data_IF_778511285860
#
_entry.id   IF_778511285860
#
_cell.length_a   1.000
_cell.length_b   1.000
_cell.length_c   1.000
_cell.angle_alpha   90.00
_cell.angle_beta   90.00
_cell.angle_gamma   90.00
#
_symmetry.space_group_name_H-M   'P 1'
#
loop_
_entity.id
_entity.type
_entity.pdbx_description
1 polymer ?
#
# COMPACT_ATOMS: atom_id res chain seq x y z
N UNK A 1 -16.59 -53.62 -60.17
CA UNK A 1 -18.05 -52.83 -59.34
C UNK A 1 -17.67 -51.30 -59.19
N UNK A 2 -18.42 -50.92 -59.92
CA UNK A 2 -17.64 -49.30 -59.90
C UNK A 2 -19.23 -48.45 -59.37
N UNK A 3 -18.95 -47.70 -58.00
CA UNK A 3 -20.47 -46.68 -57.89
C UNK A 3 -19.27 -45.53 -57.21
N UNK A 4 -18.45 -44.48 -58.29
CA UNK A 4 -19.66 -43.18 -58.37
C UNK A 4 -19.97 -41.93 -56.95
N UNK A 5 -18.76 -41.56 -56.73
CA UNK A 5 -18.74 -40.13 -56.18
C UNK A 5 -20.53 -39.44 -56.15
N UNK A 6 -20.71 -38.67 -55.35
CA UNK A 6 -21.76 -37.48 -55.65
C UNK A 6 -21.46 -36.45 -55.90
N UNK A 7 -22.01 -36.02 -57.38
CA UNK A 7 -21.95 -34.18 -57.87
C UNK A 7 -22.73 -33.37 -56.22
N UNK A 8 -21.74 -32.23 -57.32
CA UNK A 8 -22.53 -31.23 -55.81
C UNK A 8 -23.79 -30.46 -57.15
N UNK A 9 -25.18 -30.91 -55.87
CA UNK A 9 -26.10 -29.69 -56.34
C UNK A 9 -26.15 -28.54 -57.48
N UNK A 10 -26.42 -28.54 -58.21
CA UNK A 10 -26.43 -27.03 -59.51
C UNK A 10 -27.83 -26.20 -58.85
N UNK A 11 -27.06 -25.31 -59.45
CA UNK A 11 -27.77 -23.75 -58.87
C UNK A 11 -28.86 -23.82 -59.95
N UNK A 12 -30.06 -24.30 -59.23
CA UNK A 12 -31.18 -23.70 -59.97
C UNK A 12 -31.65 -22.80 -58.86
N UNK A 13 -32.19 -21.99 -59.72
CA UNK A 13 -33.09 -20.65 -59.65
C UNK A 13 -34.05 -21.17 -58.03
N UNK A 14 -34.53 -20.73 -56.80
CA UNK A 14 -35.85 -20.91 -56.46
C UNK A 14 -35.43 -20.18 -54.72
N UNK A 15 -36.58 -19.70 -54.68
CA UNK A 15 -36.13 -18.42 -53.59
C UNK A 15 -35.40 -18.64 -52.56
N UNK A 16 -34.67 -17.65 -52.25
CA UNK A 16 -34.06 -17.64 -50.51
C UNK A 16 -35.18 -17.65 -49.41
N UNK A 17 -35.32 -18.72 -48.93
CA UNK A 17 -36.14 -18.72 -47.62
C UNK A 17 -36.06 -17.78 -47.01
N UNK A 18 -36.69 -17.02 -47.04
CA UNK A 18 -36.91 -15.47 -45.70
C UNK A 18 -36.42 -16.09 -44.58
N UNK A 19 -35.06 -15.98 -44.04
CA UNK A 19 -34.58 -15.86 -42.59
C UNK A 19 -35.95 -16.01 -42.07
N UNK A 20 -36.55 -16.12 -41.09
CA UNK A 20 -37.46 -15.69 -39.79
C UNK A 20 -37.10 -14.91 -39.57
N UNK A 21 -37.40 -13.80 -38.88
CA UNK A 21 -37.06 -13.30 -37.86
C UNK A 21 -36.30 -13.03 -36.99
N UNK A 22 -34.83 -12.74 -37.25
CA UNK A 22 -33.82 -13.08 -36.23
C UNK A 22 -34.61 -12.56 -34.85
N UNK A 23 -35.02 -13.43 -34.01
CA UNK A 23 -35.52 -12.95 -32.76
C UNK A 23 -34.05 -12.11 -32.69
N UNK A 24 -34.83 -10.94 -31.69
CA UNK A 24 -33.40 -10.01 -31.65
C UNK A 24 -33.14 -10.22 -30.25
N UNK A 25 -31.82 -10.67 -30.05
CA UNK A 25 -31.07 -11.82 -29.25
C UNK A 25 -31.59 -10.42 -27.79
N UNK A 26 -32.05 -10.45 -26.55
CA UNK A 26 -31.97 -8.93 -25.78
C UNK A 26 -30.89 -9.28 -24.84
N UNK A 27 -29.71 -8.31 -25.97
CA UNK A 27 -28.72 -8.68 -24.98
C UNK A 27 -29.37 -7.61 -23.60
N UNK A 28 -28.84 -8.48 -22.30
CA UNK A 28 -29.15 -7.14 -21.24
C UNK A 28 -27.84 -7.05 -20.25
N UNK A 29 -27.67 -5.88 -19.43
CA UNK A 29 -26.72 -5.90 -18.05
C UNK A 29 -27.98 -6.60 -17.39
N UNK A 30 -27.43 -7.53 -16.48
CA UNK A 30 -28.05 -7.63 -15.34
C UNK A 30 -27.70 -6.57 -13.68
N UNK A 31 -26.24 -6.61 -14.14
CA UNK A 31 -26.24 -6.07 -12.80
C UNK A 31 -23.99 -5.39 -13.14
N UNK A 32 -24.23 -4.16 -12.34
CA UNK A 32 -22.78 -3.32 -12.47
C UNK A 32 -22.17 -3.28 -11.17
N UNK A 33 -21.16 -3.89 -10.93
CA UNK A 33 -20.25 -3.42 -9.64
C UNK A 33 -19.51 -3.18 -9.50
N UNK A 34 -18.38 -2.21 -8.27
CA UNK A 34 -17.55 -2.54 -8.01
C UNK A 34 -16.91 -3.58 -7.51
N UNK A 35 -15.25 -4.16 -7.46
CA UNK A 35 -14.58 -5.42 -6.94
C UNK A 35 -13.82 -5.63 -6.57
N UNK A 36 -13.33 -6.47 -5.55
CA UNK A 36 -11.97 -6.86 -5.03
C UNK A 36 -11.88 -7.97 -6.03
N UNK A 37 -10.75 -8.01 -6.11
CA UNK A 37 -10.12 -9.45 -6.69
C UNK A 37 -9.39 -10.41 -5.68
N UNK A 38 -10.18 -11.72 -5.65
CA UNK A 38 -9.33 -12.47 -4.94
C UNK A 38 -8.97 -14.16 -5.32
N UNK A 39 -7.73 -14.58 -5.24
CA UNK A 39 -7.25 -16.15 -5.93
C UNK A 39 -6.84 -16.72 -4.99
N UNK A 40 -7.13 -17.99 -5.22
CA UNK A 40 -7.16 -19.21 -4.72
C UNK A 40 -6.46 -20.54 -5.41
N UNK A 41 -4.90 -20.61 -4.86
CA UNK A 41 -4.29 -21.92 -5.47
C UNK A 41 -4.19 -23.46 -4.41
N UNK A 42 -5.22 -24.21 -5.14
CA UNK A 42 -5.82 -25.68 -4.38
C UNK A 42 -5.26 -26.77 -5.61
N UNK A 43 -4.84 -27.87 -4.95
CA UNK A 43 -4.50 -28.96 -5.73
C UNK A 43 -4.20 -28.31 -7.04
N UNK A 44 -2.95 -27.60 -7.46
CA UNK A 44 -2.69 -27.48 -8.62
C UNK A 44 -3.54 -26.48 -9.76
N UNK A 45 -4.75 -26.02 -9.06
CA UNK A 45 -5.67 -24.91 -10.00
C UNK A 45 -5.28 -23.42 -9.03
N UNK A 46 -4.97 -22.37 -9.78
CA UNK A 46 -5.51 -21.43 -9.08
C UNK A 46 -6.87 -20.85 -9.99
N UNK A 47 -7.49 -20.05 -9.36
CA UNK A 47 -9.16 -19.79 -9.30
C UNK A 47 -8.92 -17.96 -8.84
N UNK A 48 -9.59 -17.39 -9.57
CA UNK A 48 -10.17 -16.03 -9.49
C UNK A 48 -11.20 -15.80 -9.19
N UNK A 49 -11.61 -14.97 -8.11
CA UNK A 49 -12.93 -13.99 -8.26
C UNK A 49 -12.78 -12.99 -7.65
N UNK A 50 -14.10 -11.84 -8.37
CA UNK A 50 -14.25 -10.83 -8.04
C UNK A 50 -15.34 -10.79 -7.05
N UNK A 51 -15.05 -9.98 -6.38
CA UNK A 51 -15.82 -9.85 -4.89
C UNK A 51 -16.46 -8.72 -4.58
N UNK A 52 -18.11 -8.42 -4.72
CA UNK A 52 -18.25 -7.15 -4.22
C UNK A 52 -17.98 -6.17 -3.31
N UNK A 53 -17.72 -4.62 -4.01
CA UNK A 53 -16.87 -3.88 -2.95
C UNK A 53 -17.83 -2.89 -2.84
N UNK A 54 -18.08 -2.10 -1.46
CA UNK A 54 -18.82 -0.75 -1.19
C UNK A 54 -18.01 0.07 -0.58
N UNK A 55 -17.04 -0.02 -0.52
CA UNK A 55 -16.10 0.99 -0.35
C UNK A 55 -14.54 0.81 -0.61
N UNK A 56 -13.73 1.35 -0.70
CA UNK A 56 -12.79 1.85 -1.35
C UNK A 56 -12.24 2.93 -1.16
N UNK A 57 -10.55 2.71 -1.20
CA UNK A 57 -9.45 3.91 -1.00
C UNK A 57 -9.40 4.85 -2.11
N UNK A 58 -9.26 6.20 -2.08
CA UNK A 58 -8.69 7.08 -3.40
C UNK A 58 -7.12 6.28 -3.82
N UNK A 59 -7.29 6.13 -4.81
CA UNK A 59 -5.80 6.25 -5.69
C UNK A 59 -5.56 4.60 -5.80
N UNK A 60 -6.30 3.53 -4.90
CA UNK A 60 -5.85 2.49 -5.55
C UNK A 60 -6.75 1.79 -6.68
N UNK A 61 -6.25 0.31 -6.77
CA UNK A 61 -6.55 -0.29 -7.73
C UNK A 61 -7.99 -0.64 -7.72
N UNK A 62 -9.05 -1.01 -8.70
CA UNK A 62 -10.26 -1.58 -8.53
C UNK A 62 -11.01 -2.30 -9.92
N UNK A 63 -11.65 -3.12 -9.72
CA UNK A 63 -12.16 -3.66 -10.61
C UNK A 63 -13.54 -3.36 -11.00
N UNK A 64 -14.10 -3.14 -12.18
CA UNK A 64 -15.54 -3.20 -12.54
C UNK A 64 -16.16 -4.32 -13.30
N UNK A 65 -17.49 -5.06 -12.42
CA UNK A 65 -17.69 -6.12 -13.59
C UNK A 65 -18.99 -5.63 -13.93
N UNK A 66 -19.05 -6.38 -15.51
CA UNK A 66 -20.82 -5.69 -15.65
C UNK A 66 -20.91 -7.11 -16.48
N UNK A 67 -21.81 -7.82 -15.56
CA UNK A 67 -22.85 -9.02 -16.07
C UNK A 67 -23.85 -8.71 -17.21
N UNK A 68 -23.30 -9.55 -17.56
CA UNK A 68 -24.55 -9.64 -19.48
C UNK A 68 -25.19 -10.89 -19.10
N UNK A 69 -26.31 -10.99 -19.77
CA UNK A 69 -27.35 -12.20 -19.94
C UNK A 69 -27.80 -11.70 -21.70
N UNK A 70 -27.80 -13.56 -22.34
CA UNK A 70 -28.13 -13.27 -23.48
C UNK A 70 -27.05 -12.38 -24.44
N UNK A 71 -26.12 -11.50 -24.03
CA UNK A 71 -24.78 -11.31 -24.63
C UNK A 71 -24.18 -12.15 -25.74
N UNK A 72 -23.68 -12.14 -27.13
CA UNK A 72 -23.32 -12.89 -27.73
C UNK A 72 -21.71 -12.84 -27.26
N UNK A 73 -20.73 -13.52 -27.24
CA UNK A 73 -19.28 -13.61 -27.02
C UNK A 73 -18.76 -12.93 -27.69
N UNK A 74 -18.51 -11.67 -27.22
CA UNK A 74 -17.62 -10.52 -28.20
C UNK A 74 -18.64 -9.12 -28.25
N UNK A 75 -19.74 -9.00 -28.04
CA UNK A 75 -20.33 -7.36 -27.59
C UNK A 75 -19.24 -6.78 -26.68
N UNK A 76 -19.15 -5.47 -27.31
CA UNK A 76 -18.91 -4.65 -26.20
C UNK A 76 -19.53 -3.66 -25.39
N UNK A 77 -18.63 -3.79 -24.29
CA UNK A 77 -19.53 -2.92 -23.07
C UNK A 77 -18.47 -1.95 -22.98
N UNK A 78 -19.32 -0.51 -23.06
CA UNK A 78 -19.01 1.01 -22.63
C UNK A 78 -19.42 1.23 -20.93
N UNK A 79 -18.20 1.48 -20.39
CA UNK A 79 -18.07 1.90 -18.53
C UNK A 79 -17.46 3.20 -18.76
N UNK A 80 -18.65 3.84 -17.82
CA UNK A 80 -17.99 5.21 -17.09
C UNK A 80 -18.74 5.63 -15.49
N UNK A 81 -17.55 6.19 -15.03
CA UNK A 81 -17.80 5.95 -13.52
C UNK A 81 -18.19 7.80 -13.83
N UNK A 82 -19.80 7.73 -12.74
CA UNK A 82 -20.06 8.88 -12.30
C UNK A 82 -20.35 9.22 -10.59
N UNK A 83 -20.23 10.75 -10.63
CA UNK A 83 -20.77 10.72 -9.00
C UNK A 83 -22.09 10.74 -8.87
N UNK A 84 -22.58 9.59 -7.71
CA UNK A 84 -23.91 9.69 -7.59
C UNK A 84 -24.21 10.98 -6.42
N UNK A 85 -23.32 11.38 -6.30
CA UNK A 85 -24.16 12.99 -5.15
C UNK A 85 -22.57 14.26 -5.73
N UNK A 86 -22.70 15.42 -5.07
CA UNK A 86 -22.08 16.47 -5.05
C UNK A 86 -20.97 16.34 -4.53
N UNK A 87 -20.86 15.33 -3.26
CA UNK A 87 -19.42 15.83 -2.19
C UNK A 87 -18.27 15.69 -2.97
N UNK A 88 -17.85 14.74 -3.94
CA UNK A 88 -16.69 14.37 -4.75
C UNK A 88 -16.18 15.61 -5.78
N UNK A 89 -16.95 16.25 -6.43
CA UNK A 89 -16.81 17.23 -7.56
C UNK A 89 -17.08 18.41 -7.07
N UNK A 90 -18.60 18.59 -6.64
CA UNK A 90 -19.51 19.78 -6.45
C UNK A 90 -20.73 19.60 -7.63
N UNK A 91 -20.49 18.30 -8.46
CA UNK A 91 -21.75 17.84 -9.56
C UNK A 91 -22.46 16.22 -9.16
N UNK A 92 -23.46 16.56 -9.27
CA UNK A 92 -24.20 15.01 -9.16
C UNK A 92 -24.12 14.62 -10.74
N UNK A 93 -24.07 13.43 -10.57
CA UNK A 93 -23.57 12.72 -11.98
C UNK A 93 -23.09 13.02 -12.94
N UNK A 94 -22.01 13.69 -12.60
CA UNK A 94 -20.66 14.06 -13.34
C UNK A 94 -19.76 12.41 -13.66
N UNK A 95 -19.25 12.75 -15.03
CA UNK A 95 -18.89 11.47 -15.92
C UNK A 95 -17.49 11.68 -14.98
N UNK A 96 -17.18 11.02 -14.60
CA UNK A 96 -15.33 11.58 -13.66
C UNK A 96 -14.13 11.07 -14.75
N UNK A 97 -12.52 11.56 -14.69
CA UNK A 97 -12.14 11.06 -15.44
C UNK A 97 -10.94 10.25 -14.54
N UNK A 98 -11.10 9.23 -14.96
CA UNK A 98 -10.01 8.18 -13.93
C UNK A 98 -8.84 8.12 -15.15
N UNK A 99 -7.51 7.51 -14.11
CA UNK A 99 -6.15 7.62 -15.31
C UNK A 99 -6.33 6.38 -15.45
N UNK A 100 -5.79 6.09 -16.79
CA UNK A 100 -5.18 4.66 -17.22
C UNK A 100 -4.00 4.17 -17.34
N UNK A 101 -3.05 4.89 -16.53
CA UNK A 101 -1.76 5.25 -16.17
C UNK A 101 -1.27 6.26 -17.00
N UNK A 102 -1.31 6.52 -17.94
CA UNK A 102 -0.58 7.65 -19.01
C UNK A 102 -1.98 9.11 -18.99
N UNK A 103 -2.89 8.56 -19.42
CA UNK A 103 -3.69 9.91 -19.32
C UNK A 103 -4.90 9.69 -18.92
N UNK A 104 -5.79 10.81 -18.37
CA UNK A 104 -7.60 10.70 -17.85
C UNK A 104 -8.13 10.16 -18.93
N UNK A 105 -8.86 8.88 -18.35
CA UNK A 105 -10.20 8.14 -19.50
C UNK A 105 -11.38 8.53 -19.09
N UNK A 106 -12.39 8.60 -19.77
CA UNK A 106 -13.89 8.86 -19.18
C UNK A 106 -14.73 7.97 -19.58
N UNK A 107 -13.97 6.70 -19.89
CA UNK A 107 -14.89 5.77 -20.58
C UNK A 107 -14.18 4.72 -20.67
N UNK A 108 -14.28 3.27 -20.68
CA UNK A 108 -13.46 1.87 -20.64
C UNK A 108 -14.80 1.28 -21.77
N UNK A 109 -13.97 0.85 -22.73
CA UNK A 109 -14.62 -0.18 -24.13
C UNK A 109 -14.07 -1.44 -24.39
N UNK A 110 -14.84 -2.05 -22.86
CA UNK A 110 -14.45 -4.11 -23.59
C UNK A 110 -15.15 -4.87 -23.82
N UNK A 111 -14.97 -6.16 -24.34
CA UNK A 111 -15.40 -6.91 -24.93
C UNK A 111 -15.90 -8.05 -23.91
N UNK A 112 -16.88 -8.35 -24.10
CA UNK A 112 -17.87 -9.67 -22.51
C UNK A 112 -17.04 -10.67 -23.07
N UNK A 113 -16.83 -11.35 -22.00
CA UNK A 113 -15.66 -12.29 -22.00
C UNK A 113 -14.04 -12.07 -22.05
N UNK A 114 -13.83 -11.10 -22.74
CA UNK A 114 -12.28 -10.64 -22.35
C UNK A 114 -11.94 -10.44 -20.74
N UNK A 115 -10.73 -11.62 -20.44
CA UNK A 115 -10.49 -11.34 -19.24
C UNK A 115 -8.53 -10.83 -18.98
N UNK A 116 -8.53 -10.36 -20.16
CA UNK A 116 -6.76 -9.48 -20.01
C UNK A 116 -6.88 -8.57 -18.92
N UNK A 117 -8.16 -7.99 -18.62
CA UNK A 117 -7.93 -7.26 -16.88
C UNK A 117 -7.36 -8.27 -15.63
N UNK A 118 -7.30 -9.86 -15.76
CA UNK A 118 -7.30 -10.26 -15.21
C UNK A 118 -5.76 -10.54 -14.90
N UNK A 119 -4.53 -10.62 -16.16
CA UNK A 119 -3.68 -10.72 -16.53
C UNK A 119 -2.48 -10.20 -15.43
N UNK A 120 -1.48 -11.30 -15.71
CA UNK A 120 -0.41 -10.27 -14.72
C UNK A 120 0.19 -9.22 -15.70
N UNK A 121 1.54 -9.14 -15.23
CA UNK A 121 2.69 -7.50 -15.35
C UNK A 121 3.44 -8.32 -16.87
N UNK A 122 3.64 -9.91 -17.09
CA UNK A 122 3.81 -10.17 -18.29
C UNK A 122 2.28 -10.41 -19.50
N UNK A 123 1.28 -10.02 -18.79
CA UNK A 123 0.30 -10.33 -19.88
C UNK A 123 -0.05 -11.63 -20.19
N UNK A 124 0.26 -12.60 -19.00
CA UNK A 124 -0.42 -14.06 -18.59
C UNK A 124 -1.47 -14.02 -17.65
N UNK A 125 -1.96 -14.92 -17.93
CA UNK A 125 -3.55 -15.91 -17.79
C UNK A 125 -3.01 -16.77 -16.75
N UNK A 126 -2.78 -16.82 -15.31
CA UNK A 126 -3.04 -18.85 -14.53
C UNK A 126 -3.81 -19.07 -14.53
N UNK A 127 -4.86 -18.12 -14.55
CA UNK A 127 -6.37 -18.86 -13.89
C UNK A 127 -6.95 -19.99 -14.73
N UNK A 128 -7.67 -21.05 -14.53
CA UNK A 128 -8.64 -22.32 -14.39
C UNK A 128 -9.86 -22.13 -15.08
N UNK A 129 -10.38 -21.45 -13.76
CA UNK A 129 -11.73 -20.61 -13.89
C UNK A 129 -12.43 -19.34 -15.05
N UNK A 130 -11.41 -19.32 -16.22
CA UNK A 130 -12.11 -18.25 -16.90
C UNK A 130 -13.08 -18.23 -17.41
N UNK A 131 -13.61 -19.68 -17.66
CA UNK A 131 -15.09 -20.30 -18.03
C UNK A 131 -15.82 -18.87 -17.38
N UNK A 132 -15.81 -18.92 -16.51
CA UNK A 132 -16.90 -17.87 -15.53
C UNK A 132 -16.94 -17.07 -15.48
N UNK A 133 -16.37 -16.32 -16.44
CA UNK A 133 -16.55 -15.08 -16.78
C UNK A 133 -16.80 -14.40 -18.38
N UNK A 134 -17.19 -15.61 -18.91
CA UNK A 134 -17.68 -15.66 -20.55
C UNK A 134 -18.67 -14.43 -20.65
N UNK A 135 -19.51 -14.46 -19.55
CA UNK A 135 -20.29 -13.35 -19.58
C UNK A 135 -20.36 -12.17 -18.85
N UNK A 136 -18.89 -11.45 -18.93
CA UNK A 136 -19.04 -10.63 -17.87
C UNK A 136 -17.41 -9.74 -18.58
N UNK A 137 -17.97 -8.54 -18.68
CA UNK A 137 -17.31 -7.00 -18.90
C UNK A 137 -16.39 -7.23 -18.11
N UNK A 138 -14.58 -7.07 -17.60
CA UNK A 138 -14.14 -6.51 -16.84
C UNK A 138 -13.22 -5.31 -16.77
N UNK A 139 -13.29 -4.03 -16.06
CA UNK A 139 -12.37 -3.34 -16.34
C UNK A 139 -11.50 -3.08 -15.09
N UNK A 140 -10.07 -3.29 -15.13
CA UNK A 140 -9.48 -2.90 -14.01
C UNK A 140 -8.68 -1.36 -14.10
N UNK A 141 -8.65 -0.30 -12.91
CA UNK A 141 -8.76 0.93 -13.09
C UNK A 141 -7.81 1.21 -11.63
N UNK A 142 -6.84 2.48 -11.57
CA UNK A 142 -6.71 2.57 -10.61
C UNK A 142 -7.82 3.99 -10.02
N UNK A 143 -8.44 4.05 -9.32
CA UNK A 143 -9.30 5.61 -8.57
C UNK A 143 -9.13 6.64 -8.31
N UNK A 144 -8.73 6.95 -9.39
CA UNK A 144 -7.88 8.74 -9.15
C UNK A 144 -7.75 9.36 -10.73
N UNK A 145 -7.93 10.22 -10.80
CA UNK A 145 -7.44 11.03 -12.07
C UNK A 145 -6.10 11.04 -11.86
N UNK A 146 -5.20 11.51 -13.06
CA UNK A 146 -4.20 11.58 -13.96
C UNK A 146 -3.22 12.76 -13.30
N UNK A 147 -3.93 13.86 -13.24
CA UNK A 147 -3.29 14.54 -12.87
C UNK A 147 -3.27 14.95 -11.11
N UNK A 148 -2.40 15.25 -10.47
CA UNK A 148 -2.02 15.57 -9.06
C UNK A 148 -3.07 16.31 -8.52
N UNK A 149 -3.43 17.56 -9.11
CA UNK A 149 -4.48 18.81 -8.44
C UNK A 149 -5.45 18.24 -8.49
N UNK A 150 -5.96 17.61 -9.58
CA UNK A 150 -7.27 16.89 -9.59
C UNK A 150 -7.57 16.10 -8.68
N UNK A 151 -6.46 15.39 -8.18
CA UNK A 151 -6.69 14.19 -6.70
C UNK A 151 -6.48 14.64 -5.62
N UNK A 152 -5.86 16.02 -5.18
CA UNK A 152 -5.79 16.31 -3.99
C UNK A 152 -7.08 17.28 -4.07
N UNK A 153 -8.07 17.78 -5.07
CA UNK A 153 -9.09 18.52 -4.95
C UNK A 153 -10.16 17.35 -4.73
N UNK A 154 -10.36 16.19 -4.94
CA UNK A 154 -10.90 14.79 -4.76
C UNK A 154 -11.25 14.47 -3.41
N UNK A 155 -9.47 14.06 -2.66
CA UNK A 155 -9.07 14.52 -1.48
C UNK A 155 -9.68 15.54 -0.34
N UNK A 156 -9.36 16.27 -0.41
CA UNK A 156 -10.19 17.76 -0.25
C UNK A 156 -11.01 16.99 0.45
N UNK A 157 -12.22 17.16 -0.81
CA UNK A 157 -13.81 17.23 -1.06
C UNK A 157 -13.85 15.67 0.19
N UNK A 158 -13.55 14.66 -0.01
CA UNK A 158 -13.82 13.54 1.01
C UNK A 158 -13.39 14.02 2.39
N UNK A 159 -12.44 14.61 2.80
CA UNK A 159 -12.05 15.06 3.79
C UNK A 159 -13.59 15.65 4.56
N UNK A 160 -13.75 17.11 3.74
CA UNK A 160 -14.90 17.74 3.75
C UNK A 160 -16.08 17.26 4.44
N UNK A 161 -16.01 16.06 3.44
CA UNK A 161 -17.51 15.48 3.92
C UNK A 161 -17.86 14.46 4.95
N UNK A 162 -16.28 14.80 5.87
CA UNK A 162 -16.44 13.68 7.34
C UNK A 162 -16.63 12.47 7.25
N UNK A 163 -17.95 12.09 8.20
CA UNK A 163 -18.69 10.47 8.07
C UNK A 163 -19.20 10.49 6.70
N UNK A 164 -19.71 11.39 6.10
CA UNK A 164 -20.71 11.76 4.77
C UNK A 164 -20.37 11.27 3.99
N UNK A 165 -19.03 10.01 3.86
CA UNK A 165 -18.35 10.00 2.28
C UNK A 165 -19.12 10.16 1.39
N UNK A 166 -18.63 10.58 0.15
CA UNK A 166 -18.78 10.81 -1.40
C UNK A 166 -19.20 9.05 -1.77
N UNK A 167 -19.99 8.96 -2.72
CA UNK A 167 -20.36 7.69 -3.50
C UNK A 167 -20.41 8.70 -4.66
N UNK A 168 -19.96 7.06 -5.92
CA UNK A 168 -19.62 7.03 -6.84
C UNK A 168 -20.73 5.88 -7.58
N UNK A 169 -20.78 6.20 -9.23
CA UNK A 169 -21.77 4.84 -9.40
C UNK A 169 -21.05 4.50 -11.03
N UNK A 170 -21.61 3.74 -11.49
CA UNK A 170 -21.28 3.05 -13.19
C UNK A 170 -22.59 3.14 -13.42
N UNK A 171 -21.98 4.01 -14.47
CA UNK A 171 -23.08 4.22 -16.34
C UNK A 171 -22.40 2.97 -17.50
N UNK A 172 -23.56 2.17 -17.56
CA UNK A 172 -23.07 1.83 -18.73
C UNK A 172 -23.75 1.63 -20.14
N UNK A 173 -23.18 1.41 -21.39
CA UNK A 173 -23.69 1.58 -22.64
C UNK A 173 -23.29 0.20 -23.66
N UNK A 174 -24.31 0.09 -24.04
CA UNK A 174 -23.71 -1.53 -24.81
C UNK A 174 -23.75 -1.29 -26.51
N UNK A 175 -22.29 -1.54 -27.52
CA UNK A 175 -23.20 -1.36 -28.97
C UNK A 175 -23.21 -2.64 -29.49
N UNK A 176 -24.45 -2.86 -29.14
CA UNK A 176 -25.09 -3.97 -30.32
C UNK A 176 -26.84 -3.67 -30.96
N UNK A 177 -26.41 -3.90 -32.58
CA UNK A 177 -27.95 -3.30 -32.73
C UNK A 177 -29.12 -2.76 -31.38
N UNK A 178 -29.24 -1.53 -31.49
CA UNK A 178 -30.42 -1.00 -30.94
C UNK A 178 -31.51 -1.40 -30.48
N UNK A 179 -30.60 -2.08 -28.87
CA UNK A 179 -31.36 -2.34 -27.66
C UNK A 179 -31.58 -1.01 -26.67
N UNK A 180 -32.29 -1.41 -25.88
CA UNK A 180 -32.74 -0.48 -24.59
C UNK A 180 -32.09 -1.13 -23.53
N UNK A 181 -30.82 -0.67 -22.56
CA UNK A 181 -30.64 -0.93 -21.23
C UNK A 181 -31.64 -1.17 -20.38
N UNK A 182 -32.18 -2.26 -19.68
CA UNK A 182 -32.78 -2.10 -18.24
C UNK A 182 -31.87 -1.83 -17.18
N UNK A 183 -32.13 -0.73 -16.67
CA UNK A 183 -30.72 -0.29 -15.65
C UNK A 183 -30.92 -1.61 -14.44
N UNK A 184 -29.04 -2.09 -14.59
CA UNK A 184 -28.14 -2.73 -13.84
C UNK A 184 -28.85 -1.76 -12.60
N UNK A 185 -28.18 -3.31 -11.46
CA UNK A 185 -28.96 -3.05 -10.05
C UNK A 185 -27.04 -2.70 -9.67
N UNK A 186 -27.60 -1.19 -9.60
CA UNK A 186 -26.07 -0.59 -9.58
C UNK A 186 -25.63 -0.61 -7.89
N UNK A 187 -24.36 -0.60 -7.91
CA UNK A 187 -24.14 -0.70 -6.16
C UNK A 187 -22.93 0.43 -5.77
N UNK A 188 -23.34 1.75 -5.11
CA UNK A 188 -22.56 3.04 -4.98
C UNK A 188 -20.98 2.40 -4.13
N UNK A 189 -20.27 2.65 -4.89
CA UNK A 189 -19.04 2.51 -3.89
C UNK A 189 -18.69 4.20 -2.96
N UNK A 190 -18.59 3.78 -2.00
CA UNK A 190 -17.60 5.07 -0.75
C UNK A 190 -16.59 5.11 -1.04
N UNK A 191 -15.88 6.15 -1.02
CA UNK A 191 -14.72 6.68 -0.83
C UNK A 191 -14.34 6.91 0.55
N UNK A 192 -13.01 6.60 0.74
CA UNK A 192 -12.02 6.62 1.77
C UNK A 192 -10.79 7.76 1.42
N UNK A 193 -10.20 8.30 2.69
CA UNK A 193 -9.17 9.53 1.79
C UNK A 193 -8.88 9.16 3.43
N UNK A 194 -7.52 8.00 2.78
CA UNK A 194 -6.21 7.72 3.34
C UNK A 194 -5.04 7.61 2.59
N UNK A 195 -3.70 7.68 3.36
CA UNK A 195 -2.39 7.40 2.73
C UNK A 195 -2.23 5.94 2.54
N UNK A 196 -1.58 6.03 1.96
CA UNK A 196 -1.89 4.39 1.70
C UNK A 196 -0.23 3.93 1.28
N UNK A 197 0.40 3.06 1.82
CA UNK A 197 1.86 1.75 1.51
C UNK A 197 1.13 0.78 0.84
N UNK A 198 1.66 0.23 0.11
CA UNK A 198 1.20 -1.01 -0.65
C UNK A 198 2.52 -2.02 -0.56
N UNK A 199 2.55 -3.47 0.06
CA UNK A 199 3.51 -3.83 0.13
C UNK A 199 3.69 -5.10 -0.50
N UNK A 200 4.66 -5.72 -1.83
CA UNK A 200 4.22 -6.92 -2.89
C UNK A 200 5.65 -7.68 -2.15
N UNK A 201 5.46 -8.90 -2.13
CA UNK A 201 5.67 -10.16 -1.97
C UNK A 201 6.62 -10.24 -3.11
N UNK A 202 8.17 -10.84 -3.05
CA UNK A 202 9.29 -10.52 -3.80
C UNK A 202 9.36 -10.98 -5.26
N UNK A 203 8.07 -12.19 -5.21
CA UNK A 203 7.88 -13.34 -6.44
C UNK A 203 6.15 -12.82 -6.52
N UNK A 204 5.66 -12.12 -6.08
CA UNK A 204 4.37 -11.30 -6.85
C UNK A 204 4.70 -10.46 -8.34
N UNK A 205 4.24 -11.61 -9.51
CA UNK A 205 3.98 -11.31 -10.90
C UNK A 205 3.32 -10.63 -11.36
N UNK A 206 2.67 -9.65 -10.81
CA UNK A 206 1.43 -9.01 -10.82
C UNK A 206 1.76 -7.19 -10.67
N UNK A 207 2.93 -7.37 -9.76
CA UNK A 207 3.67 -5.96 -8.75
C UNK A 207 4.16 -5.91 -10.14
N UNK A 208 3.65 -4.25 -10.76
CA UNK A 208 3.88 -3.72 -11.56
C UNK A 208 4.87 -2.14 -11.53
N UNK A 209 5.30 -2.73 -10.58
CA UNK A 209 6.63 -1.39 -9.86
C UNK A 209 8.00 -1.79 -10.70
N UNK A 210 8.67 -0.68 -10.66
CA UNK A 210 10.14 -0.12 -11.46
C UNK A 210 10.65 -1.51 -10.91
N UNK A 211 11.73 -1.41 -11.95
CA UNK A 211 13.04 -2.19 -11.87
C UNK A 211 13.85 -1.67 -10.70
N UNK A 212 14.81 -2.12 -10.30
CA UNK A 212 15.81 -1.30 -10.10
C UNK A 212 17.35 -2.94 -9.46
N UNK A 213 18.48 -2.21 -9.65
CA UNK A 213 19.30 -3.62 -9.61
C UNK A 213 19.94 -3.40 -8.16
N UNK A 214 20.34 -5.10 -7.78
CA UNK A 214 20.82 -5.39 -6.02
C UNK A 214 21.74 -5.79 -6.64
N UNK A 215 22.75 -5.81 -6.13
CA UNK A 215 24.31 -6.88 -6.04
C UNK A 215 24.31 -7.48 -7.68
N UNK A 216 24.03 -6.63 -8.63
CA UNK A 216 24.04 -7.19 -9.86
C UNK A 216 22.79 -8.09 -10.71
N UNK A 217 22.06 -7.97 -9.88
CA UNK A 217 20.87 -8.40 -10.45
C UNK A 217 19.38 -7.24 -10.40
N UNK A 218 18.64 -8.27 -11.54
CA UNK A 218 17.49 -6.77 -11.41
C UNK A 218 16.14 -7.62 -10.50
N UNK A 219 15.85 -6.53 -10.06
CA UNK A 219 14.16 -6.77 -9.08
C UNK A 219 13.68 -5.83 -9.53
N UNK A 220 12.06 -6.28 -9.07
CA UNK A 220 11.29 -4.88 -9.25
C UNK A 220 11.05 -4.60 -7.07
N UNK A 221 11.14 -3.31 -7.56
CA UNK A 221 10.72 -2.34 -6.29
C UNK A 221 9.48 -3.04 -5.54
N UNK A 222 9.19 -2.52 -4.07
CA UNK A 222 8.45 -3.82 -3.37
C UNK A 222 7.13 -3.14 -2.49
N UNK A 223 7.62 -1.65 -2.33
CA UNK A 223 6.80 -0.77 -1.59
C UNK A 223 6.68 0.44 -2.70
N UNK A 224 5.12 0.39 -2.91
CA UNK A 224 4.37 1.91 -3.16
C UNK A 224 3.87 2.65 -2.09
N UNK A 225 3.58 4.09 -2.67
CA UNK A 225 2.75 5.13 -1.53
C UNK A 225 1.95 5.74 -2.57
N UNK A 226 0.65 5.55 -1.80
CA UNK A 226 -0.50 6.99 -2.66
C UNK A 226 -0.28 8.34 -1.41
N UNK A 227 -0.07 9.23 -1.97
CA UNK A 227 0.54 10.38 -1.42
C UNK A 227 -0.84 10.99 -1.16
N UNK A 228 -1.29 11.79 -0.03
CA UNK A 228 -1.98 12.30 0.50
C UNK A 228 -2.08 13.66 1.77
N UNK A 229 -2.01 14.69 1.14
CA UNK A 229 -2.25 15.53 2.19
C UNK A 229 -3.72 15.87 3.14
N UNK A 230 -4.80 15.38 2.36
CA UNK A 230 -5.91 16.35 3.30
C UNK A 230 -6.54 14.72 4.27
N UNK A 231 -5.66 13.98 4.66
CA UNK A 231 -5.80 12.95 5.86
C UNK A 231 -4.43 12.66 6.89
N UNK A 232 -4.29 12.25 8.00
CA UNK A 232 -3.84 11.69 8.90
C UNK A 232 -3.43 10.27 9.03
N UNK A 233 -4.27 9.29 8.40
CA UNK A 233 -4.88 8.39 8.37
C UNK A 233 -4.10 7.50 7.44
N UNK A 234 -3.31 6.79 7.60
CA UNK A 234 -2.49 5.71 7.15
C UNK A 234 -2.98 4.39 6.94
N UNK A 235 -3.03 3.71 5.88
CA UNK A 235 -3.24 2.54 5.36
C UNK A 235 -1.65 1.40 5.17
N UNK A 236 -1.81 0.65 5.34
CA UNK A 236 -1.12 -0.43 5.05
C UNK A 236 -1.54 -1.64 4.19
N UNK A 237 -1.11 -1.96 3.04
CA UNK A 237 -1.85 -3.69 2.31
C UNK A 237 -0.50 -4.15 2.09
N UNK A 238 -0.66 -5.82 2.35
CA UNK A 238 0.14 -6.13 1.81
C UNK A 238 -0.30 -7.28 0.35
N UNK A 239 0.56 -7.67 -0.48
CA UNK A 239 0.15 -8.56 -1.66
C UNK A 239 1.04 -9.70 -1.78
N UNK A 240 0.33 -10.86 -1.32
CA UNK A 240 1.06 -11.99 -1.56
C UNK A 240 1.59 -12.31 -2.97
N UNK A 241 2.38 -13.51 -2.85
CA UNK A 241 2.98 -14.04 -4.55
C UNK A 241 1.61 -14.42 -5.54
N UNK A 242 0.40 -14.16 -5.11
CA UNK A 242 -0.56 -14.63 -6.01
C UNK A 242 -1.61 -13.45 -6.08
N UNK A 243 -0.87 -12.10 -5.70
CA UNK A 243 -1.64 -11.16 -5.94
C UNK A 243 -3.24 -10.98 -5.39
N UNK A 244 -3.19 -11.82 -3.97
CA UNK A 244 -4.74 -11.35 -2.98
C UNK A 244 -3.67 -10.05 -2.26
N UNK A 245 -4.96 -8.79 -1.90
CA UNK A 245 -4.30 -8.27 -1.04
C UNK A 245 -5.21 -8.29 0.36
N UNK A 246 -4.44 -8.01 1.27
CA UNK A 246 -4.77 -7.64 2.79
C UNK A 246 -4.34 -6.11 3.33
N UNK A 247 -5.22 -6.06 4.16
CA UNK A 247 -5.17 -4.72 4.49
C UNK A 247 -4.19 -5.45 6.28
N UNK A 248 -3.51 -4.91 6.48
CA UNK A 248 -2.30 -5.22 7.35
C UNK A 248 -2.64 -4.38 8.97
N UNK A 249 -2.89 -3.16 8.65
CA UNK A 249 -2.96 -1.90 9.79
C UNK A 249 -3.50 -0.30 9.24
N UNK A 250 -4.11 -0.07 10.43
CA UNK A 250 -4.06 1.07 10.01
C UNK A 250 -3.65 1.97 11.09
N UNK A 251 -3.59 3.49 11.21
CA UNK A 251 -2.62 4.02 12.13
C UNK A 251 -2.44 5.51 11.62
N UNK A 252 -2.71 6.44 12.87
CA UNK A 252 -2.41 7.76 13.02
C UNK A 252 -0.61 8.47 12.55
N UNK A 253 -0.51 8.97 11.70
CA UNK A 253 0.48 9.87 11.11
C UNK A 253 0.16 11.09 12.19
N UNK A 254 1.53 11.67 12.61
CA UNK A 254 2.31 13.10 13.28
C UNK A 254 2.81 13.42 12.24
N UNK A 255 3.36 14.63 11.96
CA UNK A 255 4.47 15.36 11.77
C UNK A 255 5.37 16.41 12.66
N UNK A 256 6.49 15.93 12.76
CA UNK A 256 7.84 17.06 13.42
C UNK A 256 9.01 17.17 13.38
N UNK A 257 9.24 18.08 13.85
CA UNK A 257 10.54 18.87 12.84
C UNK A 257 11.35 17.90 12.90
N UNK A 258 12.45 17.71 11.84
CA UNK A 258 13.72 16.90 11.83
C UNK A 258 14.77 16.85 12.20
N UNK A 259 15.16 15.69 13.02
CA UNK A 259 16.44 16.35 13.74
C UNK A 259 17.39 15.29 13.15
N UNK A 260 18.61 15.96 13.40
CA UNK A 260 20.32 15.16 12.95
C UNK A 260 20.34 13.55 13.86
N UNK A 261 20.87 12.55 13.58
CA UNK A 261 21.83 12.31 14.45
C UNK A 261 21.89 12.63 15.78
N UNK A 262 22.15 11.87 17.06
CA UNK A 262 22.06 12.97 17.86
C UNK A 262 23.76 12.79 18.83
N UNK A 263 23.72 13.26 19.76
CA UNK A 263 25.35 13.35 20.17
C UNK A 263 25.26 12.66 21.68
N UNK A 264 26.29 12.03 22.17
CA UNK A 264 26.56 11.91 23.91
C UNK A 264 27.02 13.23 24.17
N UNK A 265 26.89 13.87 25.08
CA UNK A 265 27.65 14.38 25.90
C UNK A 265 27.47 14.46 27.34
N UNK A 266 28.53 15.20 28.21
CA UNK A 266 29.22 14.62 29.43
C UNK A 266 28.15 15.54 30.72
N UNK A 267 27.56 16.76 30.41
CA UNK A 267 26.45 17.40 31.39
C UNK A 267 25.30 18.24 30.69
N UNK A 268 24.06 18.59 31.39
CA UNK A 268 23.37 19.22 31.03
C UNK A 268 23.85 20.84 30.53
N UNK A 269 23.58 21.37 29.55
CA UNK A 269 24.06 22.99 29.51
C UNK A 269 22.98 24.07 30.19
N UNK A 270 23.37 24.65 30.97
CA UNK A 270 22.83 26.15 31.48
C UNK A 270 21.53 26.43 30.42
N UNK A 271 20.51 26.95 30.30
CA UNK A 271 19.81 27.70 29.55
C UNK A 271 18.58 26.87 28.68
N UNK A 272 18.07 25.59 29.69
CA UNK A 272 16.81 25.14 29.00
C UNK A 272 15.55 26.05 29.54
N UNK A 273 14.81 25.77 28.13
CA UNK A 273 13.89 26.49 28.70
C UNK A 273 12.44 25.78 29.75
N UNK A 274 12.43 24.43 29.26
CA UNK A 274 11.33 23.62 29.97
C UNK A 274 12.45 22.24 30.39
N UNK A 275 11.81 21.50 31.33
CA UNK A 275 12.29 20.51 31.52
C UNK A 275 11.13 19.74 32.03
N UNK A 276 11.15 18.02 31.97
CA UNK A 276 9.78 17.29 32.38
C UNK A 276 10.58 15.66 32.01
N UNK A 277 9.55 14.99 32.78
CA UNK A 277 9.68 13.41 32.97
C UNK A 277 9.97 12.87 31.62
N UNK A 278 10.61 12.47 30.67
CA UNK A 278 10.39 11.73 29.50
C UNK A 278 9.31 10.52 29.34
N UNK A 279 9.00 10.44 28.69
CA UNK A 279 8.01 9.39 28.00
C UNK A 279 7.98 8.50 28.76
N UNK A 280 7.05 7.52 29.59
CA UNK A 280 7.26 6.34 30.46
C UNK A 280 7.44 5.34 29.55
N UNK A 281 8.43 4.93 30.11
CA UNK A 281 8.52 2.83 29.44
C UNK A 281 9.61 2.70 28.51
N UNK A 282 10.64 3.80 28.78
CA UNK A 282 12.38 3.79 28.50
C UNK A 282 13.45 4.00 29.18
N UNK A 283 14.50 3.83 29.06
CA UNK A 283 15.46 4.35 30.38
C UNK A 283 15.88 5.79 30.11
N UNK A 284 15.35 6.80 29.31
CA UNK A 284 15.47 7.97 29.53
C UNK A 284 14.60 8.23 30.78
N UNK A 285 14.71 9.82 31.60
CA UNK A 285 14.32 9.99 32.57
C UNK A 285 13.54 11.50 32.72
N UNK A 286 14.21 12.32 31.89
CA UNK A 286 13.87 13.48 32.13
C UNK A 286 14.34 14.27 30.40
N UNK A 287 13.56 15.05 29.84
CA UNK A 287 13.98 15.78 28.91
C UNK A 287 14.19 17.20 28.95
N UNK A 288 14.96 17.76 28.99
CA UNK A 288 15.25 19.50 28.24
C UNK A 288 15.41 19.92 27.35
N UNK A 289 14.65 21.32 27.19
CA UNK A 289 14.12 21.55 26.21
C UNK A 289 14.18 23.39 25.91
N UNK A 290 15.40 23.75 24.38
CA UNK A 290 16.01 24.82 24.21
C UNK A 290 14.88 25.01 23.27
N UNK A 291 14.77 26.64 22.89
CA UNK A 291 14.79 27.38 21.91
C UNK A 291 15.95 28.32 21.13
N UNK A 292 15.47 28.37 20.38
CA UNK A 292 16.66 29.09 19.73
C UNK A 292 16.33 30.66 19.33
N UNK A 293 15.22 31.35 19.81
CA UNK A 293 14.73 32.55 20.03
C UNK A 293 13.57 32.82 20.42
N UNK A 294 13.06 33.77 20.88
CA UNK A 294 11.15 34.34 21.31
C UNK A 294 10.80 34.13 20.21
N UNK A 295 11.06 34.57 19.11
CA UNK A 295 9.75 34.24 17.64
C UNK A 295 9.29 33.12 17.01
N UNK A 296 10.32 31.67 17.54
CA UNK A 296 10.36 30.35 17.33
C UNK A 296 9.23 29.87 18.31
N UNK A 297 7.99 30.84 19.29
CA UNK A 297 7.34 30.58 20.07
C UNK A 297 6.09 30.07 19.84
N UNK A 298 5.44 30.72 18.35
CA UNK A 298 4.35 30.92 17.45
C UNK A 298 3.75 29.84 16.57
N UNK A 299 4.45 28.63 16.69
CA UNK A 299 4.28 27.77 15.39
C UNK A 299 3.92 26.20 16.39
N UNK A 300 2.89 26.02 15.41
CA UNK A 300 2.57 25.53 16.32
C UNK A 300 2.27 23.85 17.13
N UNK A 301 1.75 23.76 17.86
CA UNK A 301 2.07 22.72 19.17
C UNK A 301 3.43 22.74 19.96
N UNK A 302 3.06 23.10 21.18
CA UNK A 302 4.20 23.79 22.43
C UNK A 302 5.22 23.06 22.31
N UNK A 303 5.43 21.86 21.91
CA UNK A 303 6.41 20.47 22.16
C UNK A 303 7.13 20.40 20.91
N UNK A 304 6.72 21.20 19.52
CA UNK A 304 7.84 20.63 18.52
C UNK A 304 8.56 22.19 18.05
N UNK A 305 8.27 23.17 19.09
CA UNK A 305 9.33 24.47 18.69
C UNK A 305 10.92 24.29 19.14
N UNK A 306 11.28 23.40 20.23
CA UNK A 306 12.31 22.81 20.35
C UNK A 306 13.11 23.07 19.00
N UNK A 307 14.33 23.42 19.35
CA UNK A 307 15.47 23.63 18.33
C UNK A 307 16.61 22.52 18.79
N UNK A 308 16.27 21.52 20.05
CA UNK A 308 16.98 20.84 20.61
C UNK A 308 16.70 20.62 22.25
N UNK A 309 16.73 19.29 22.25
CA UNK A 309 16.04 18.00 23.28
C UNK A 309 17.23 17.62 23.83
N UNK A 310 17.70 17.68 25.33
CA UNK A 310 18.90 16.97 25.85
C UNK A 310 17.33 15.74 26.52
N UNK A 311 17.78 14.80 26.26
CA UNK A 311 17.36 13.67 26.97
C UNK A 311 18.44 12.75 27.98
N UNK A 312 18.21 12.92 29.50
CA UNK A 312 18.96 12.24 30.56
C UNK A 312 18.19 10.93 30.75
N UNK A 313 19.14 10.30 30.91
CA UNK A 313 18.84 9.46 31.76
C UNK A 313 20.36 8.57 32.78
N UNK A 314 19.81 7.83 34.25
CA UNK A 314 21.05 7.36 35.40
C UNK A 314 21.87 6.52 34.06
N UNK A 315 21.25 5.27 33.67
CA UNK A 315 22.03 4.35 32.99
C UNK A 315 23.04 4.45 31.86
N UNK A 316 22.38 5.71 30.96
CA UNK A 316 23.33 6.02 29.80
C UNK A 316 23.78 7.23 29.48
N UNK A 317 23.77 8.14 30.68
CA UNK A 317 23.85 9.14 30.57
C UNK A 317 23.05 10.47 29.66
N UNK A 318 23.75 11.48 29.42
CA UNK A 318 22.79 12.52 28.51
C UNK A 318 23.16 12.56 27.04
N UNK A 319 21.98 12.51 26.21
CA UNK A 319 21.68 12.26 24.55
C UNK A 319 21.30 13.61 24.37
N UNK A 320 21.79 14.45 23.26
CA UNK A 320 21.80 15.79 22.13
C UNK A 320 21.09 15.25 21.40
N UNK A 321 20.27 16.24 20.97
CA UNK A 321 19.11 16.08 19.35
C UNK A 321 19.00 17.49 19.17
N UNK A 322 19.88 18.39 17.89
CA UNK A 322 19.17 19.55 17.10
C UNK A 322 18.40 18.68 16.28
N UNK A 323 18.13 20.04 15.66
CA UNK A 323 17.35 19.88 14.00
C UNK A 323 18.51 19.80 13.34
N UNK A 324 17.87 18.95 12.40
CA UNK A 324 18.78 18.83 11.23
C UNK A 324 18.44 19.58 10.20
N UNK A 325 17.59 20.74 10.03
CA UNK A 325 17.19 22.44 9.28
C UNK A 325 17.30 23.28 10.48
N UNK A 326 17.35 24.27 10.32
CA UNK A 326 16.67 25.56 10.71
C UNK A 326 15.47 25.60 10.16
N UNK A 327 15.32 25.49 8.87
CA UNK A 327 14.17 25.48 8.04
C UNK A 327 12.68 25.05 8.82
N UNK A 328 11.68 26.11 9.02
CA UNK A 328 10.35 25.56 10.16
C UNK A 328 10.03 24.30 8.95
N UNK A 329 9.84 24.47 7.54
CA UNK A 329 9.25 23.06 7.18
C UNK A 329 10.02 21.90 6.75
N UNK A 330 11.32 21.85 7.62
CA UNK A 330 11.90 20.30 7.36
C UNK A 330 11.19 19.40 8.30
N UNK A 331 10.20 19.32 8.00
CA UNK A 331 8.99 17.96 8.69
C UNK A 331 9.88 16.44 8.85
N UNK A 332 9.57 15.58 9.32
CA UNK A 332 9.49 14.39 9.12
C UNK A 332 7.79 13.58 9.66
N UNK A 333 7.21 12.75 8.80
CA UNK A 333 6.50 12.31 8.91
C UNK A 333 6.72 10.98 10.06
N UNK A 334 5.89 10.61 11.35
CA UNK A 334 6.20 9.57 12.08
C UNK A 334 4.50 8.97 12.28
N UNK A 335 5.02 8.17 12.02
CA UNK A 335 3.33 6.64 12.98
C UNK A 335 3.20 6.26 14.03
N UNK A 336 2.57 6.43 15.05
CA UNK A 336 2.76 5.27 16.51
C UNK A 336 2.50 3.72 15.47
N UNK A 337 3.34 2.75 15.92
CA UNK A 337 3.14 1.60 15.54
C UNK A 337 2.25 1.07 16.86
N UNK A 338 1.41 0.19 16.24
CA UNK A 338 0.97 -0.66 17.38
C UNK A 338 1.56 -1.60 18.44
N UNK A 339 1.08 -1.50 19.79
CA UNK A 339 1.98 -1.75 20.57
C UNK A 339 2.16 -3.92 20.82
N UNK A 340 1.69 -4.28 19.92
CA UNK A 340 1.88 -5.19 19.30
C UNK A 340 1.05 -5.73 17.97
N UNK A 341 1.38 -6.72 17.15
CA UNK A 341 0.83 -7.12 16.05
C UNK A 341 0.73 -8.80 15.67
N UNK A 342 -0.37 -9.11 15.47
CA UNK A 342 -0.38 -10.46 14.73
C UNK A 342 -1.10 -10.79 14.09
N UNK A 343 -0.96 -10.29 12.85
CA UNK A 343 -1.59 -10.74 11.37
C UNK A 343 -1.12 -11.96 11.06
N UNK A 344 -1.90 -13.20 11.17
CA UNK A 344 -1.50 -14.43 10.77
C UNK A 344 -3.10 -14.85 9.45
N UNK A 345 -2.46 -14.30 8.56
CA UNK A 345 -3.90 -14.77 7.22
C UNK A 345 -3.10 -15.65 6.50
N UNK A 346 -3.68 -17.11 6.93
CA UNK A 346 -3.36 -18.47 6.11
C UNK A 346 -3.69 -18.73 4.99
N UNK A 347 -3.21 -18.96 4.17
CA UNK A 347 -3.79 -19.43 2.84
C UNK A 347 -3.17 -20.63 2.47
N UNK A 348 -2.57 -21.27 3.40
CA UNK A 348 -1.27 -22.31 2.85
C UNK A 348 0.09 -21.66 2.41
N UNK A 349 0.37 -22.20 1.15
CA UNK A 349 1.93 -21.51 0.90
C UNK A 349 2.10 -19.73 0.71
N UNK A 350 1.00 -19.16 1.14
CA UNK A 350 0.73 -17.87 0.80
C UNK A 350 0.09 -17.20 1.92
N UNK A 351 0.40 -17.95 3.04
CA UNK A 351 0.14 -17.12 4.41
C UNK A 351 0.81 -15.75 4.67
N UNK A 352 0.40 -14.99 4.76
CA UNK A 352 0.74 -13.83 5.78
C UNK A 352 1.15 -13.41 7.12
N UNK A 353 1.89 -14.00 7.65
CA UNK A 353 2.32 -13.42 9.06
C UNK A 353 2.81 -12.32 9.56
N UNK A 354 2.44 -11.36 10.08
CA UNK A 354 3.33 -9.85 10.55
C UNK A 354 3.22 -10.14 11.68
N UNK A 355 4.21 -10.49 12.77
CA UNK A 355 3.98 -10.13 13.98
C UNK A 355 5.10 -9.88 15.08
N UNK A 356 4.97 -8.93 15.68
CA UNK A 356 5.84 -8.22 17.08
C UNK A 356 5.48 -7.55 17.77
N UNK A 357 5.97 -7.51 18.99
CA UNK A 357 5.90 -7.16 20.31
C UNK A 357 6.77 -6.03 20.61
N UNK A 358 6.68 -5.33 21.28
CA UNK A 358 7.37 -4.13 21.95
C UNK A 358 7.46 -4.60 23.46
N UNK A 359 8.77 -4.44 22.96
CA UNK A 359 9.76 -4.71 24.60
C UNK A 359 10.31 -3.86 25.36
N UNK A 360 10.33 -3.36 26.50
CA UNK A 360 11.28 -2.42 27.32
C UNK A 360 11.40 -1.25 26.58
N UNK A 361 10.61 -0.41 26.04
CA UNK A 361 10.88 0.73 25.00
C UNK A 361 9.72 1.54 24.69
N UNK A 362 9.72 2.70 25.06
CA UNK A 362 8.58 3.75 24.77
C UNK A 362 8.91 4.38 23.25
N UNK A 363 10.41 4.13 22.54
CA UNK A 363 10.34 4.70 21.38
C UNK A 363 9.66 3.40 19.95
N UNK A 364 8.31 4.01 20.23
CA UNK A 364 7.37 3.42 19.39
C UNK A 364 7.02 3.91 17.67
N UNK A 365 7.63 4.89 17.53
CA UNK A 365 7.25 6.03 16.53
C UNK A 365 8.38 5.83 15.47
N UNK A 366 7.60 5.81 14.20
CA UNK A 366 8.60 5.20 12.82
C UNK A 366 7.87 6.10 11.72
N UNK A 367 9.30 6.01 10.65
CA UNK A 367 8.99 6.95 9.52
C UNK A 367 7.73 5.73 8.64
N UNK A 368 6.48 6.64 7.98
CA UNK A 368 5.71 5.35 7.53
C UNK A 368 6.02 4.60 6.42
N UNK A 369 7.34 5.05 5.67
CA UNK A 369 7.87 4.52 4.76
C UNK A 369 8.87 3.61 5.42
N UNK A 370 9.34 3.48 6.12
CA UNK A 370 10.49 2.40 7.33
C UNK A 370 9.58 1.50 7.51
N UNK A 371 8.16 1.81 8.21
CA UNK A 371 7.31 0.82 8.66
C UNK A 371 6.47 0.08 7.82
N UNK A 372 6.44 0.75 6.86
CA UNK A 372 6.35 -0.23 5.70
C UNK A 372 7.28 -1.33 5.11
N UNK A 373 8.39 -1.22 5.08
CA UNK A 373 9.60 -1.48 4.98
C UNK A 373 9.96 -3.09 5.97
N UNK A 374 9.49 -2.52 7.76
CA UNK A 374 9.50 -3.56 8.67
C UNK A 374 8.52 -4.42 8.18
N UNK A 375 7.16 -4.35 7.81
CA UNK A 375 5.92 -4.76 7.77
C UNK A 375 6.14 -6.11 6.76
N UNK A 376 6.99 -5.56 5.52
CA UNK A 376 7.32 -6.61 4.56
C UNK A 376 8.47 -7.69 4.96
N UNK A 377 9.24 -7.13 5.85
CA UNK A 377 10.39 -7.89 6.65
C UNK A 377 9.59 -9.09 7.14
N UNK A 378 8.76 -8.40 8.07
CA UNK A 378 8.33 -9.49 9.13
C UNK A 378 7.69 -10.71 8.35
N UNK A 379 6.24 -10.06 7.17
CA UNK A 379 5.94 -11.20 6.57
C UNK A 379 6.44 -12.02 5.69
N UNK A 380 7.79 -11.68 5.19
CA UNK A 380 8.62 -12.33 4.32
C UNK A 380 9.51 -13.28 5.42
N UNK A 381 10.42 -13.06 6.73
CA UNK A 381 10.23 -13.84 7.51
C UNK A 381 9.23 -14.87 8.61
N UNK A 382 7.98 -14.60 8.36
CA UNK A 382 7.15 -15.04 8.87
C UNK A 382 7.27 -15.98 10.11
N UNK A 383 7.69 -14.82 10.88
CA UNK A 383 8.31 -15.52 12.65
C UNK A 383 7.51 -13.67 13.24
N UNK A 384 7.66 -14.26 15.07
CA UNK A 384 7.53 -13.29 15.96
C UNK A 384 8.99 -12.66 16.22
N UNK A 385 8.87 -11.38 16.26
CA UNK A 385 9.70 -10.61 16.43
C UNK A 385 10.07 -9.68 17.53
N UNK A 386 10.41 -9.85 18.64
CA UNK A 386 10.71 -8.79 19.32
C UNK A 386 11.61 -7.24 19.21
N UNK A 387 10.12 -6.32 19.07
CA UNK A 387 11.22 -4.56 18.98
C UNK A 387 11.53 -4.16 19.88
N UNK A 388 12.65 -3.68 20.30
CA UNK A 388 13.22 -3.21 21.28
C UNK A 388 13.56 -1.51 20.98
N UNK A 389 13.13 -0.82 20.02
CA UNK A 389 12.60 0.15 19.57
C UNK A 389 13.20 0.91 18.46
N UNK A 390 12.64 1.84 18.18
CA UNK A 390 12.32 2.98 17.06
C UNK A 390 12.80 4.06 17.53
N UNK A 391 12.30 5.35 16.95
CA UNK A 391 12.09 6.80 18.07
C UNK A 391 11.04 7.17 18.97
N UNK A 392 11.02 7.84 19.84
CA UNK A 392 10.02 8.92 20.12
C UNK A 392 9.31 9.84 19.45
N UNK A 393 8.02 9.98 19.83
CA UNK A 393 6.88 11.32 19.24
C UNK A 393 8.24 12.29 18.78
N UNK A 394 9.06 12.92 19.36
CA UNK A 394 9.59 13.69 18.98
C UNK A 394 10.60 13.61 18.29
N UNK A 395 10.76 12.72 17.65
CA UNK A 395 11.77 12.29 16.48
C UNK A 395 13.37 12.21 17.21
N UNK A 396 13.21 11.58 19.02
CA UNK A 396 14.52 11.60 19.68
C UNK A 396 15.03 10.09 20.05
N UNK A 397 15.35 9.45 20.58
CA UNK A 397 15.69 8.14 20.59
C UNK A 397 16.49 7.64 21.49
N UNK A 398 16.72 8.41 22.59
CA UNK A 398 17.28 7.94 24.01
C UNK A 398 17.21 6.83 23.99
N UNK A 399 17.97 5.42 24.51
CA UNK A 399 19.45 5.97 24.72
C UNK A 399 20.48 6.23 23.33
N UNK A 400 20.04 5.42 22.22
CA UNK A 400 20.39 5.64 20.96
C UNK A 400 20.35 7.15 20.56
N UNK A 401 21.54 7.47 19.43
CA UNK A 401 21.77 8.61 18.92
C UNK A 401 21.22 8.27 17.52
N UNK A 402 21.29 7.14 16.78
CA UNK A 402 20.79 6.57 15.33
C UNK A 402 19.70 6.63 14.66
N UNK A 403 18.51 6.98 15.90
CA UNK A 403 17.56 6.32 15.37
C UNK A 403 16.26 7.78 15.09
N UNK A 404 17.29 8.77 15.31
CA UNK A 404 16.20 10.25 14.94
C UNK A 404 15.25 9.87 14.27
N UNK A 405 13.86 10.50 13.90
CA UNK A 405 12.84 10.76 12.47
C UNK A 405 12.87 8.69 12.36
N UNK A 406 13.09 8.03 13.02
CA UNK A 406 12.36 6.92 12.80
C UNK A 406 13.05 6.15 11.79
N UNK A 407 13.95 6.31 11.42
CA UNK A 407 14.27 5.82 9.85
C UNK A 407 14.99 3.88 10.22
N UNK A 408 15.27 3.54 11.82
CA UNK A 408 15.49 2.50 11.98
C UNK A 408 15.15 1.82 13.12
N UNK A 409 15.14 0.17 12.94
CA UNK A 409 14.34 -0.30 13.76
C UNK A 409 15.38 -1.11 15.08
N UNK A 410 15.68 -1.40 16.51
CA UNK A 410 16.06 -2.23 16.71
C UNK A 410 15.08 -3.53 17.03
N UNK A 411 15.75 -4.69 17.09
CA UNK A 411 15.06 -5.59 17.21
C UNK A 411 16.18 -7.16 18.14
N UNK A 412 15.64 -7.73 19.37
CA UNK A 412 16.23 -8.92 20.17
C UNK A 412 16.70 -9.92 19.23
N UNK A 413 18.43 -10.47 19.07
CA UNK A 413 18.16 -11.43 18.56
C UNK A 413 17.37 -12.61 18.32
N UNK A 414 17.13 -13.12 17.44
CA UNK A 414 16.51 -14.60 17.13
C UNK A 414 17.47 -15.43 17.70
N UNK A 415 16.91 -16.90 18.40
CA UNK A 415 17.97 -18.04 19.29
C UNK A 415 18.70 -18.53 18.59
N UNK A 416 19.04 -18.61 16.80
CA UNK A 416 20.07 -19.13 16.22
C UNK A 416 20.39 -18.09 15.23
N UNK A 417 21.98 -18.62 15.07
CA UNK A 417 22.63 -17.67 13.74
C UNK A 417 21.45 -17.97 12.19
N UNK A 418 21.01 -18.79 11.99
CA UNK A 418 20.39 -19.34 10.84
C UNK A 418 19.18 -18.49 10.64
N UNK A 419 18.17 -18.21 11.76
CA UNK A 419 17.18 -17.48 11.89
C UNK A 419 17.48 -15.61 12.03
N UNK A 420 18.67 -15.73 12.20
CA UNK A 420 18.70 -14.25 12.36
C UNK A 420 18.96 -14.23 11.36
N UNK A 421 19.99 -14.52 10.65
CA UNK A 421 20.61 -14.54 9.07
C UNK A 421 18.93 -14.50 8.02
N UNK A 422 17.86 -14.59 8.13
CA UNK A 422 16.70 -14.94 7.76
C UNK A 422 16.45 -13.69 8.17
N UNK A 423 16.33 -13.06 8.81
CA UNK A 423 15.96 -11.77 9.78
C UNK A 423 16.59 -10.73 8.99
N UNK A 424 18.13 -10.28 9.07
CA UNK A 424 18.90 -9.90 8.09
C UNK A 424 18.55 -9.75 6.49
N UNK A 425 18.41 -10.74 6.15
CA UNK A 425 18.64 -10.92 4.69
C UNK A 425 16.88 -10.21 4.12
N UNK A 426 15.78 -10.61 4.97
CA UNK A 426 14.44 -9.68 5.17
C UNK A 426 14.50 -8.55 5.11
N UNK A 427 15.34 -7.86 6.01
CA UNK A 427 15.40 -6.14 6.37
C UNK A 427 16.10 -5.58 5.50
N UNK A 428 17.05 -6.70 4.82
CA UNK A 428 18.09 -5.73 3.59
C UNK A 428 16.97 -5.85 2.09
N UNK A 429 16.47 -7.26 1.82
CA UNK A 429 15.23 -6.99 0.69
C UNK A 429 14.47 -5.77 0.91
N UNK A 430 14.26 -6.20 2.27
CA UNK A 430 12.81 -4.50 2.73
C UNK A 430 13.74 -3.16 2.81
N UNK A 431 15.10 -2.77 2.12
CA UNK A 431 15.76 -1.76 1.76
C UNK A 431 16.34 -0.82 3.16
N UNK A 432 16.67 -1.99 4.12
CA UNK A 432 17.22 -1.32 5.46
C UNK A 432 19.00 -1.40 4.91
N UNK A 433 19.26 -0.54 4.99
CA UNK A 433 20.92 0.00 4.45
C UNK A 433 22.03 -0.57 4.95
N UNK A 434 21.53 -0.30 6.36
CA UNK A 434 22.40 -0.31 7.56
C UNK A 434 22.62 -1.65 8.47
N UNK A 435 22.83 -2.76 8.71
CA UNK A 435 22.65 -3.79 9.60
C UNK A 435 23.96 -4.04 10.84
N UNK A 436 23.56 -3.62 11.86
CA UNK A 436 24.37 -3.21 13.07
C UNK A 436 24.17 -4.87 14.04
N UNK A 437 25.74 -5.46 14.77
CA UNK A 437 25.19 -6.42 15.33
C UNK A 437 26.72 -6.36 16.20
N UNK A 438 25.98 -7.18 17.19
CA UNK A 438 27.03 -7.76 18.43
C UNK A 438 28.51 -8.52 17.75
N UNK A 439 29.34 -9.00 18.79
CA UNK A 439 30.28 -9.90 18.36
C UNK A 439 30.68 -10.94 18.78
N UNK A 440 29.80 -11.52 20.11
CA UNK A 440 29.87 -12.50 20.66
C UNK A 440 29.33 -13.53 20.08
N UNK A 441 29.79 -14.77 20.26
CA UNK A 441 29.56 -15.85 20.21
C UNK A 441 29.11 -16.13 18.19
N UNK A 442 28.03 -16.51 17.57
CA UNK A 442 27.77 -16.67 16.62
C UNK A 442 27.18 -15.64 15.90
N UNK A 443 26.80 -14.41 16.87
CA UNK A 443 26.61 -13.05 16.01
C UNK A 443 27.71 -12.56 15.09
N UNK A 444 28.71 -12.96 14.90
CA UNK A 444 29.86 -12.44 14.46
C UNK A 444 30.03 -13.10 13.09
N UNK A 445 29.46 -13.90 12.61
CA UNK A 445 29.33 -15.14 11.00
C UNK A 445 27.92 -14.61 10.65
N UNK A 446 27.29 -13.63 11.46
CA UNK A 446 26.35 -12.92 10.56
C UNK A 446 26.58 -12.05 9.12
N UNK A 447 26.45 -12.42 8.21
CA UNK A 447 26.44 -11.87 7.06
C UNK A 447 26.33 -10.27 6.41
N UNK A 448 26.62 -9.79 5.73
CA UNK A 448 25.58 -8.40 5.06
C UNK A 448 25.74 -7.32 6.45
N UNK A 449 26.15 -7.79 7.83
CA UNK A 449 26.24 -7.21 9.07
C UNK A 449 27.16 -6.54 9.66
N UNK A 450 27.57 -5.42 9.84
CA UNK A 450 28.85 -4.90 10.82
C UNK A 450 28.69 -4.88 12.03
N UNK A 451 29.80 -5.57 12.55
CA UNK A 451 29.97 -5.02 14.17
C UNK A 451 29.87 -3.83 14.54
N UNK A 452 29.12 -3.58 15.72
CA UNK A 452 29.13 -2.40 16.58
C UNK A 452 29.03 -2.67 18.08
N UNK A 453 30.29 -1.55 18.26
CA UNK A 453 29.76 -1.90 19.95
C UNK A 453 28.37 -1.66 20.67
N UNK A 454 27.91 -1.96 22.01
CA UNK A 454 26.61 -1.83 22.50
C UNK A 454 25.30 -2.14 21.66
N UNK A 455 25.68 -3.38 20.80
CA UNK A 455 25.01 -4.17 20.19
C UNK A 455 25.13 -5.55 20.64
N UNK A 456 25.23 -5.86 21.31
CA UNK A 456 25.49 -7.28 21.81
C UNK A 456 23.71 -7.88 22.41
N UNK A 457 22.97 -7.67 22.80
CA UNK A 457 21.82 -7.65 22.63
C UNK A 457 20.37 -7.22 21.81
N UNK A 458 21.06 -6.77 20.72
CA UNK A 458 19.93 -6.55 20.03
C UNK A 458 20.75 -6.20 18.36
N UNK A 459 19.95 -6.46 17.87
CA UNK A 459 20.15 -6.01 15.95
C UNK A 459 19.72 -4.86 15.46
N UNK A 460 20.26 -4.02 14.89
CA UNK A 460 20.01 -3.01 14.76
C UNK A 460 19.74 -2.65 13.14
N UNK A 461 18.67 -2.49 12.54
CA UNK A 461 18.51 -2.00 11.27
C UNK A 461 18.30 -0.68 10.92
N UNK A 462 19.08 0.03 10.33
CA UNK A 462 18.85 1.07 10.25
C UNK A 462 18.80 1.89 8.53
N UNK A 463 19.26 3.36 8.47
CA UNK A 463 19.21 4.30 7.02
C UNK A 463 18.47 3.51 6.08
N UNK A 464 17.12 3.46 6.32
CA UNK A 464 16.12 2.60 5.63
C UNK A 464 15.52 3.62 4.62
N UNK A 465 16.04 3.25 3.00
CA UNK A 465 16.53 4.18 2.34
C UNK A 465 14.62 3.90 0.98
N UNK A 466 14.84 5.61 1.74
CA UNK A 466 13.34 6.16 0.76
C UNK A 466 13.13 6.31 -0.46
N UNK A 467 14.24 6.47 -1.37
CA UNK A 467 14.13 6.55 -2.59
C UNK A 467 13.76 5.28 -2.73
N UNK A 468 13.53 3.97 -2.64
CA UNK A 468 13.06 2.93 -2.78
C UNK A 468 11.47 2.90 -3.07
N UNK A 469 10.49 3.63 -2.20
CA UNK A 469 9.40 3.59 -2.28
C UNK A 469 9.04 4.36 -3.56
N UNK A 470 8.21 3.60 -4.37
CA UNK A 470 7.70 4.69 -5.29
C UNK A 470 6.31 5.05 -4.90
N UNK A 471 6.22 6.46 -5.19
CA UNK A 471 5.54 7.39 -5.00
C UNK A 471 4.02 6.78 -6.24
N UNK A 472 2.81 7.01 -6.27
CA UNK A 472 1.95 6.51 -7.28
C UNK A 472 1.30 7.40 -8.10
N UNK A 473 0.65 8.59 -7.02
CA UNK A 473 0.13 9.94 -7.77
C UNK A 473 1.29 10.71 -7.29
N UNK A 474 2.08 11.05 -8.46
CA UNK A 474 2.91 12.66 -8.47
C UNK A 474 2.23 13.46 -9.37
#
# INVERSE_FOLDING_TARGET
>A
MTTSSPTPPSAGGGGTPALGPIEACRAQVLRAYFANKFVTEANGATTVRLDIASRHVLGRVIYIVVECEDVWRGATVTVRIRTNDDRLTGVTQQILKVTNGTADVQSFTVRVGDTTALNDSANACAYTNLADFANKAIVKLSLRPHARADFDNWAEHIRDAGQNLPSIGIETTCAWQSFSLQNAVERPLLLENKKVYEIYDRRNTYNVLPEHTVKGTTARKKISHIENGFTNQVKYYFFNRIDNCYEICEVTQTSVRRRANGDEIDHIPAGYVESGPASAGGDAETNYYYNATPEDRTIHAEKWRYHRIISHGSRYGNRYYYLASRNANDMVDLVKMPDSRDVDEETGANRVRAAYIFENTARKYCNPRCFAGFLGALIQLGRDVVCTGMCFEDATSYPSVSHPNGDSVDTAYLATQHAEQLKIDALRDHYFTTILRGSGGWKKELADSRYRAKHEDHLHAGEFNVAMVVVLNR
#
